data_IF_240371848993
#
_entry.id   IF_240371848993
#
_cell.length_a   1.000
_cell.length_b   1.000
_cell.length_c   1.000
_cell.angle_alpha   90.00
_cell.angle_beta   90.00
_cell.angle_gamma   90.00
#
_symmetry.space_group_name_H-M   'P 1'
#
loop_
_entity.id
_entity.type
_entity.pdbx_description
1 polymer ?
#
# COMPACT_ATOMS: atom_id res chain seq x y z
N UNK A 1 22.67 39.93 7.90
CA UNK A 1 22.50 38.42 8.84
C UNK A 1 21.11 37.54 8.62
N UNK A 2 20.06 38.39 9.08
CA UNK A 2 18.72 38.01 9.04
C UNK A 2 18.30 37.48 7.76
N UNK A 3 18.26 38.34 6.92
CA UNK A 3 17.63 38.46 5.85
C UNK A 3 17.97 37.40 4.82
N UNK A 4 19.53 37.34 4.81
CA UNK A 4 20.58 36.40 4.28
C UNK A 4 20.06 35.09 4.44
N UNK A 5 19.96 34.89 6.34
CA UNK A 5 19.42 33.39 6.43
C UNK A 5 18.06 33.46 5.95
N UNK A 6 16.97 33.97 6.10
CA UNK A 6 15.79 33.89 5.39
C UNK A 6 15.82 33.81 4.07
N UNK A 7 16.76 34.09 3.09
CA UNK A 7 17.05 33.72 1.76
C UNK A 7 17.40 32.30 1.66
N UNK A 8 18.19 32.29 2.52
CA UNK A 8 18.90 30.39 2.80
C UNK A 8 17.73 29.54 2.94
N UNK A 9 17.10 29.80 3.86
CA UNK A 9 15.68 28.74 4.05
C UNK A 9 14.94 28.92 3.56
N UNK A 10 14.74 29.80 2.45
CA UNK A 10 13.15 29.73 1.31
C UNK A 10 14.17 28.72 0.36
N UNK A 11 15.35 29.20 -0.06
CA UNK A 11 16.03 28.26 -1.25
C UNK A 11 16.19 26.34 -1.04
N UNK A 12 16.43 26.47 0.85
CA UNK A 12 16.47 24.60 1.04
C UNK A 12 15.39 24.80 1.28
N UNK A 13 14.19 24.92 1.61
CA UNK A 13 13.25 24.49 1.55
C UNK A 13 12.60 23.61 0.68
N UNK A 14 12.14 23.82 -0.50
CA UNK A 14 11.87 23.13 -1.68
C UNK A 14 12.78 22.25 -1.94
N UNK A 15 14.28 21.90 -1.72
CA UNK A 15 14.83 20.74 -1.92
C UNK A 15 14.20 19.70 -1.17
N UNK A 16 13.79 19.62 0.04
CA UNK A 16 13.21 18.71 0.94
C UNK A 16 12.08 18.00 0.33
N UNK A 17 11.41 18.34 -0.90
CA UNK A 17 9.94 17.71 -1.70
C UNK A 17 10.59 16.09 -1.96
N UNK A 18 10.32 15.21 -1.56
CA UNK A 18 10.04 13.75 -2.47
C UNK A 18 8.92 13.84 -2.43
N UNK A 19 7.95 14.08 -3.27
CA UNK A 19 6.91 13.71 -3.65
C UNK A 19 6.51 12.33 -3.86
N UNK A 20 5.36 12.04 -2.96
CA UNK A 20 5.01 10.63 -2.99
C UNK A 20 4.07 10.11 -4.32
N UNK A 21 3.72 8.79 -4.54
CA UNK A 21 3.38 8.47 -5.59
C UNK A 21 1.85 7.77 -4.86
N UNK A 22 0.94 8.68 -3.78
CA UNK A 22 -0.37 7.90 -3.90
C UNK A 22 -0.75 7.55 -4.52
N UNK A 23 -0.65 7.26 -5.88
CA UNK A 23 -1.41 6.47 -6.36
C UNK A 23 -0.77 4.76 -6.74
N UNK A 24 0.24 4.59 -6.80
CA UNK A 24 1.01 3.34 -6.24
C UNK A 24 0.76 2.91 -4.94
N UNK A 25 0.68 3.90 -3.95
CA UNK A 25 0.32 3.60 -2.39
C UNK A 25 -0.76 3.06 -2.45
N UNK A 26 -1.97 3.81 -2.67
CA UNK A 26 -3.20 3.04 -2.60
C UNK A 26 -3.51 2.09 -3.27
N UNK A 27 -2.76 2.15 -4.29
CA UNK A 27 -2.76 0.34 -5.12
C UNK A 27 -2.46 -0.62 -4.64
N UNK A 28 -1.22 -0.38 -4.05
CA UNK A 28 -0.58 -1.47 -2.65
C UNK A 28 -1.12 -1.77 -2.09
N UNK A 29 -1.76 -1.09 -0.88
CA UNK A 29 -3.03 -1.33 0.09
C UNK A 29 -4.03 -2.05 -0.51
N UNK A 30 -4.82 -1.89 -1.41
CA UNK A 30 -5.77 -2.34 -1.72
C UNK A 30 -5.37 -3.55 -2.17
N UNK A 31 -4.32 -3.88 -2.72
CA UNK A 31 -3.86 -5.43 -3.40
C UNK A 31 -3.12 -6.11 -1.55
N UNK A 32 -2.60 -5.53 -1.08
CA UNK A 32 -2.51 -6.05 0.18
C UNK A 32 -4.27 -6.82 1.39
N UNK A 33 -4.91 -6.57 1.02
CA UNK A 33 -6.13 -6.80 1.55
C UNK A 33 -6.64 -7.64 0.40
N UNK A 34 -6.23 -7.84 -0.99
CA UNK A 34 -6.90 -9.34 -1.66
C UNK A 34 -5.84 -10.27 -1.36
N UNK A 35 -4.71 -9.82 -0.66
CA UNK A 35 -3.75 -10.79 -0.65
C UNK A 35 -4.02 -11.68 0.68
N UNK A 36 -4.70 -10.86 1.17
CA UNK A 36 -5.14 -11.45 2.82
C UNK A 36 -6.94 -12.28 2.65
N UNK A 37 -7.49 -12.61 1.52
CA UNK A 37 -8.67 -13.52 1.52
C UNK A 37 -8.19 -14.72 1.87
N UNK A 38 -9.45 -15.42 2.29
CA UNK A 38 -9.24 -16.89 2.90
C UNK A 38 -10.96 -17.62 1.80
N UNK A 39 -10.96 -18.58 1.75
CA UNK A 39 -11.87 -19.11 0.83
C UNK A 39 -11.82 -19.72 -0.43
N UNK A 40 -12.70 -19.60 -1.17
CA UNK A 40 -12.29 -19.56 -2.75
C UNK A 40 -12.21 -18.58 -3.28
N UNK A 41 -10.68 -18.21 -4.04
CA UNK A 41 -10.39 -17.22 -4.57
C UNK A 41 -10.93 -16.97 -6.30
N UNK A 42 -11.06 -15.84 -6.17
CA UNK A 42 -12.14 -15.51 -7.50
C UNK A 42 -11.14 -15.30 -8.40
N UNK A 43 -11.51 -15.97 -9.61
CA UNK A 43 -10.58 -15.93 -10.94
C UNK A 43 -9.84 -14.80 -11.24
N UNK A 44 -10.19 -13.38 -11.13
CA UNK A 44 -9.87 -12.57 -11.38
C UNK A 44 -8.63 -12.21 -10.74
N UNK A 45 -8.43 -12.41 -9.41
CA UNK A 45 -7.71 -12.26 -8.51
C UNK A 45 -6.28 -11.46 -9.26
N UNK A 46 -5.28 -10.88 -8.95
CA UNK A 46 -4.44 -10.08 -8.84
C UNK A 46 -3.37 -10.96 -8.74
N UNK A 47 -3.36 -11.02 -7.20
CA UNK A 47 -2.16 -12.07 -6.35
C UNK A 47 -2.08 -13.35 -6.85
N UNK A 48 -1.69 -13.91 -7.42
CA UNK A 48 -1.07 -14.93 -7.99
C UNK A 48 -0.21 -16.27 -7.28
N UNK A 49 0.18 -15.75 -6.41
CA UNK A 49 1.05 -16.63 -5.84
C UNK A 49 0.05 -17.33 -4.36
N UNK A 50 -1.44 -16.85 -4.05
CA UNK A 50 -2.33 -17.21 -3.39
C UNK A 50 -3.18 -18.29 -4.01
N UNK A 51 -3.62 -19.17 -3.11
CA UNK A 51 -4.36 -20.25 -3.42
C UNK A 51 -5.94 -20.52 -2.44
N UNK A 52 -6.93 -21.47 -2.75
CA UNK A 52 -8.11 -21.19 -2.07
C UNK A 52 -7.32 -21.74 -0.61
N UNK A 53 -8.08 -21.30 0.49
CA UNK A 53 -7.82 -21.39 1.98
C UNK A 53 -9.01 -21.40 2.37
N UNK A 54 -9.04 -22.36 3.96
CA UNK A 54 -9.67 -22.13 4.77
C UNK A 54 -11.37 -22.83 4.74
N UNK A 55 -11.50 -23.44 3.26
CA UNK A 55 -12.40 -24.19 2.90
C UNK A 55 -13.34 -24.98 4.02
N UNK A 56 -12.70 -25.34 5.08
CA UNK A 56 -13.72 -26.01 5.91
C UNK A 56 -13.80 -25.52 7.35
N UNK A 57 -13.42 -23.93 7.37
CA UNK A 57 -13.93 -23.01 8.50
C UNK A 57 -15.02 -23.04 8.41
N UNK A 58 -15.47 -23.13 9.92
CA UNK A 58 -17.07 -23.25 10.51
C UNK A 58 -17.43 -24.55 10.54
N UNK A 59 -16.94 -25.59 9.76
CA UNK A 59 -17.31 -26.70 10.22
C UNK A 59 -17.74 -27.66 11.09
N UNK A 60 -18.87 -28.18 11.71
CA UNK A 60 -18.98 -29.17 13.42
C UNK A 60 -17.68 -30.14 13.02
N UNK A 61 -16.40 -30.39 13.04
CA UNK A 61 -15.41 -31.73 13.34
C UNK A 61 -15.80 -32.90 12.40
N UNK A 62 -15.07 -32.69 10.86
CA UNK A 62 -15.87 -34.06 10.14
C UNK A 62 -16.60 -33.99 8.83
#
# INVERSE_FOLDING_TARGET
>A
MAVCFLHFLVVLLPLVHGGHDYGQALSKSILFFEAQRSGYLPSTQRVTWRANSGLQDGKANG
#
